data_IF_698841792523
#
_entry.id   IF_698841792523
#
_cell.length_a   1.000
_cell.length_b   1.000
_cell.length_c   1.000
_cell.angle_alpha   90.00
_cell.angle_beta   90.00
_cell.angle_gamma   90.00
#
_symmetry.space_group_name_H-M   'P 1'
#
loop_
_entity.id
_entity.type
_entity.pdbx_description
1 polymer ?
2 polymer ?
3 non-polymer ?
4 non-polymer ?
5 non-polymer ?
6 non-polymer ?
7 water ?
#
# COMPACT_ATOMS: atom_id res chain seq x y z
N UNK A 3 -17.93 -4.69 15.18
CA UNK A 3 -16.90 -5.40 14.43
C UNK A 3 -15.55 -5.21 15.07
N UNK A 4 -14.69 -6.19 14.95
CA UNK A 4 -13.38 -6.13 15.55
C UNK A 4 -12.34 -5.68 14.57
N UNK A 5 -11.48 -4.76 14.99
CA UNK A 5 -10.47 -4.27 14.09
C UNK A 5 -9.12 -4.88 14.38
N UNK A 6 -8.54 -5.45 13.35
CA UNK A 6 -7.27 -6.11 13.46
C UNK A 6 -6.36 -5.70 12.34
N UNK A 7 -5.07 -5.83 12.56
CA UNK A 7 -4.05 -5.47 11.60
C UNK A 7 -3.17 -6.63 11.19
N UNK A 8 -2.93 -6.79 9.91
CA UNK A 8 -2.10 -7.84 9.40
C UNK A 8 -1.05 -7.25 8.51
N UNK A 9 0.20 -7.62 8.69
CA UNK A 9 1.26 -7.12 7.87
C UNK A 9 1.96 -8.29 7.22
N UNK A 10 2.25 -8.18 5.95
CA UNK A 10 2.85 -9.26 5.24
C UNK A 10 4.28 -8.92 4.86
N UNK A 11 5.20 -9.81 5.18
CA UNK A 11 6.58 -9.57 4.92
C UNK A 11 7.14 -10.73 4.19
N UNK A 12 8.29 -10.54 3.59
CA UNK A 12 8.90 -11.61 2.87
C UNK A 12 9.76 -11.00 1.83
N UNK A 13 10.54 -11.83 1.20
CA UNK A 13 11.49 -11.41 0.20
C UNK A 13 10.77 -10.88 -0.98
N UNK A 14 11.43 -10.03 -1.73
CA UNK A 14 10.87 -9.45 -2.90
C UNK A 14 10.60 -10.50 -3.95
N UNK A 15 9.45 -10.38 -4.58
CA UNK A 15 9.05 -11.26 -5.65
C UNK A 15 8.64 -12.60 -5.18
N UNK A 16 8.49 -12.75 -3.90
CA UNK A 16 8.12 -14.05 -3.38
C UNK A 16 6.65 -14.25 -3.49
N UNK A 17 6.00 -13.27 -4.06
CA UNK A 17 4.57 -13.33 -4.26
C UNK A 17 3.64 -12.61 -3.33
N UNK A 18 4.14 -11.68 -2.54
CA UNK A 18 3.25 -11.02 -1.60
C UNK A 18 2.13 -10.15 -2.12
N UNK A 19 2.43 -9.27 -3.04
CA UNK A 19 1.43 -8.36 -3.53
C UNK A 19 0.31 -9.11 -4.22
N UNK A 20 0.66 -10.11 -4.97
CA UNK A 20 -0.31 -10.90 -5.68
C UNK A 20 -1.24 -11.61 -4.77
N UNK A 21 -0.74 -12.05 -3.65
CA UNK A 21 -1.56 -12.78 -2.75
C UNK A 21 -2.69 -11.94 -2.23
N UNK A 22 -2.42 -10.73 -1.81
CA UNK A 22 -3.46 -9.92 -1.28
C UNK A 22 -4.48 -9.58 -2.31
N UNK A 23 -4.03 -9.26 -3.50
CA UNK A 23 -4.90 -8.92 -4.59
C UNK A 23 -5.93 -10.02 -4.76
N UNK A 24 -5.44 -11.17 -5.14
CA UNK A 24 -6.28 -12.30 -5.35
C UNK A 24 -7.18 -12.52 -4.17
N UNK A 25 -6.78 -12.07 -3.00
CA UNK A 25 -7.62 -12.27 -1.84
C UNK A 25 -8.81 -11.38 -1.87
N UNK A 26 -8.66 -10.21 -2.47
CA UNK A 26 -9.75 -9.28 -2.49
C UNK A 26 -10.48 -9.16 -3.79
N UNK A 27 -9.95 -9.72 -4.86
CA UNK A 27 -10.58 -9.57 -6.15
C UNK A 27 -10.82 -10.86 -6.85
N UNK A 28 -10.36 -11.97 -6.31
CA UNK A 28 -10.59 -13.24 -7.00
C UNK A 28 -10.07 -13.07 -8.43
N UNK A 29 -8.93 -12.39 -8.58
CA UNK A 29 -8.39 -12.20 -9.90
C UNK A 29 -6.89 -12.09 -9.82
N UNK A 30 -6.17 -13.07 -10.32
CA UNK A 30 -4.72 -13.02 -10.31
C UNK A 30 -4.35 -11.94 -11.28
N UNK A 31 -3.40 -11.04 -10.84
CA UNK A 31 -3.08 -9.99 -11.81
C UNK A 31 -2.07 -10.40 -12.85
N UNK A 32 -2.21 -9.95 -14.07
CA UNK A 32 -1.26 -10.34 -15.07
C UNK A 32 -0.51 -9.25 -15.75
N UNK A 33 -1.09 -8.07 -15.90
CA UNK A 33 -0.35 -7.02 -16.57
C UNK A 33 -0.12 -5.73 -15.81
N UNK A 34 -0.87 -5.46 -14.75
CA UNK A 34 -0.63 -4.23 -14.05
C UNK A 34 -0.40 -4.54 -12.61
N UNK A 35 0.76 -5.09 -12.33
CA UNK A 35 1.10 -5.51 -10.98
C UNK A 35 1.83 -4.43 -10.17
N UNK A 36 1.18 -3.98 -9.14
CA UNK A 36 1.74 -2.99 -8.24
C UNK A 36 2.82 -3.54 -7.39
N UNK A 37 3.85 -2.76 -7.10
CA UNK A 37 4.92 -3.21 -6.27
C UNK A 37 4.38 -3.51 -4.92
N UNK A 38 3.63 -2.57 -4.42
CA UNK A 38 2.99 -2.67 -3.14
C UNK A 38 1.52 -2.38 -3.29
N UNK A 39 0.71 -3.32 -2.85
CA UNK A 39 -0.73 -3.20 -2.93
C UNK A 39 -1.30 -2.15 -2.02
N UNK A 40 -2.43 -1.62 -2.43
CA UNK A 40 -3.16 -0.58 -1.72
C UNK A 40 -3.88 -1.02 -0.48
N UNK A 41 -4.37 -0.05 0.27
CA UNK A 41 -5.12 -0.31 1.45
C UNK A 41 -6.35 -1.07 1.08
N UNK A 42 -6.66 -2.11 1.83
CA UNK A 42 -7.85 -2.87 1.64
C UNK A 42 -8.14 -3.51 2.94
N UNK A 43 -9.39 -3.51 3.38
CA UNK A 43 -9.73 -4.15 4.62
C UNK A 43 -10.46 -5.39 4.20
N UNK A 44 -10.05 -6.51 4.74
CA UNK A 44 -10.68 -7.75 4.41
C UNK A 44 -11.72 -8.06 5.44
N UNK A 45 -12.88 -8.46 4.97
CA UNK A 45 -13.97 -8.80 5.84
C UNK A 45 -13.96 -10.28 6.07
N UNK A 46 -13.75 -10.69 7.31
CA UNK A 46 -13.71 -12.11 7.59
C UNK A 46 -14.40 -12.54 8.86
N UNK A 47 -15.01 -13.71 8.81
CA UNK A 47 -15.67 -14.28 9.99
C UNK A 47 -15.23 -15.68 10.24
N UNK A 48 -14.75 -15.93 11.44
CA UNK A 48 -14.36 -17.27 11.82
C UNK A 48 -14.80 -17.51 13.23
N UNK A 49 -15.34 -18.70 13.47
CA UNK A 49 -15.77 -19.07 14.81
C UNK A 49 -16.75 -18.07 15.38
N UNK A 50 -17.64 -17.59 14.54
CA UNK A 50 -18.66 -16.66 14.97
C UNK A 50 -18.34 -15.20 15.15
N UNK A 51 -17.17 -14.74 14.74
CA UNK A 51 -16.88 -13.33 14.91
C UNK A 51 -16.63 -12.64 13.57
N UNK A 52 -17.21 -11.47 13.37
CA UNK A 52 -16.98 -10.75 12.12
C UNK A 52 -15.81 -9.87 12.36
N UNK A 53 -14.81 -9.97 11.53
CA UNK A 53 -13.62 -9.18 11.70
C UNK A 53 -13.29 -8.36 10.50
N UNK A 54 -12.77 -7.17 10.75
CA UNK A 54 -12.33 -6.30 9.68
C UNK A 54 -10.83 -6.30 9.83
N UNK A 55 -10.16 -6.86 8.85
CA UNK A 55 -8.73 -6.95 8.90
C UNK A 55 -8.09 -6.08 7.86
N UNK A 56 -7.37 -5.08 8.31
CA UNK A 56 -6.66 -4.19 7.43
C UNK A 56 -5.42 -4.91 7.00
N UNK A 57 -5.10 -4.87 5.72
CA UNK A 57 -3.92 -5.56 5.23
C UNK A 57 -2.85 -4.62 4.75
N UNK A 58 -1.67 -4.71 5.32
CA UNK A 58 -0.59 -3.85 4.91
C UNK A 58 0.43 -4.60 4.07
N UNK A 59 0.63 -4.19 2.84
CA UNK A 59 1.61 -4.80 1.97
C UNK A 59 2.95 -4.15 2.25
N UNK A 60 4.04 -4.82 1.95
CA UNK A 60 5.34 -4.22 2.19
C UNK A 60 6.34 -4.56 1.13
N UNK A 61 7.44 -3.83 1.13
CA UNK A 61 8.48 -4.09 0.21
C UNK A 61 9.52 -4.80 1.02
N UNK A 62 9.87 -5.99 0.62
CA UNK A 62 10.84 -6.79 1.31
C UNK A 62 12.28 -6.60 0.95
N UNK A 63 12.55 -5.85 -0.09
CA UNK A 63 13.89 -5.62 -0.52
C UNK A 63 14.66 -4.83 0.50
N UNK A 64 15.96 -4.99 0.45
CA UNK A 64 16.85 -4.32 1.35
C UNK A 64 16.80 -2.82 1.16
N UNK A 65 16.46 -2.39 -0.04
CA UNK A 65 16.42 -0.99 -0.32
C UNK A 65 15.44 -0.37 0.61
N UNK A 66 14.40 -1.13 0.96
CA UNK A 66 13.37 -0.63 1.81
C UNK A 66 13.44 -1.04 3.25
N UNK A 67 14.57 -1.54 3.70
CA UNK A 67 14.68 -1.95 5.08
C UNK A 67 14.48 -0.80 6.01
N UNK A 68 14.88 0.39 5.61
CA UNK A 68 14.70 1.57 6.42
C UNK A 68 13.23 1.98 6.56
N UNK A 69 12.48 1.83 5.49
CA UNK A 69 11.08 2.22 5.51
C UNK A 69 10.11 1.24 6.09
N UNK A 70 10.40 -0.04 5.98
CA UNK A 70 9.48 -1.02 6.45
C UNK A 70 8.96 -0.82 7.84
N UNK A 71 9.80 -0.59 8.81
CA UNK A 71 9.34 -0.43 10.18
C UNK A 71 8.16 0.49 10.43
N UNK A 72 7.86 1.40 9.54
CA UNK A 72 6.76 2.30 9.76
C UNK A 72 5.46 1.60 9.60
N UNK A 73 5.51 0.34 9.21
CA UNK A 73 4.29 -0.39 9.00
C UNK A 73 4.00 -1.34 10.11
N UNK A 74 5.01 -1.63 10.93
CA UNK A 74 4.90 -2.58 12.01
C UNK A 74 4.16 -2.23 13.26
N UNK A 75 4.20 -0.93 13.69
CA UNK A 75 3.50 -0.68 14.96
C UNK A 75 2.07 -1.22 15.05
N UNK A 76 1.71 -1.69 16.22
CA UNK A 76 0.41 -2.22 16.52
C UNK A 76 -0.14 -3.22 15.53
N UNK A 77 0.59 -4.27 15.30
CA UNK A 77 0.18 -5.30 14.38
C UNK A 77 -0.36 -6.42 15.17
N UNK A 78 -1.35 -7.10 14.61
CA UNK A 78 -1.99 -8.20 15.28
C UNK A 78 -1.53 -9.55 14.79
N UNK A 79 -1.08 -9.60 13.55
CA UNK A 79 -0.58 -10.84 12.98
C UNK A 79 0.32 -10.56 11.82
N UNK A 80 1.20 -11.48 11.53
CA UNK A 80 2.13 -11.33 10.45
C UNK A 80 2.07 -12.50 9.51
N UNK A 81 2.23 -12.23 8.24
CA UNK A 81 2.27 -13.27 7.28
C UNK A 81 3.69 -13.21 6.82
N UNK A 82 4.43 -14.26 7.07
CA UNK A 82 5.80 -14.30 6.69
C UNK A 82 5.83 -15.22 5.51
N UNK A 83 6.28 -14.73 4.38
CA UNK A 83 6.26 -15.51 3.20
C UNK A 83 7.59 -15.80 2.58
N UNK A 84 7.58 -16.82 1.75
CA UNK A 84 8.68 -17.28 0.98
C UNK A 84 8.04 -17.96 -0.18
N UNK A 85 8.80 -18.30 -1.19
CA UNK A 85 8.25 -18.95 -2.34
C UNK A 85 8.67 -20.40 -2.45
N UNK A 86 7.71 -21.24 -2.75
CA UNK A 86 7.99 -22.65 -2.89
C UNK A 86 8.92 -22.85 -4.05
N UNK A 87 8.91 -21.94 -5.00
CA UNK A 87 9.81 -22.09 -6.13
C UNK A 87 11.18 -21.55 -5.81
N UNK A 88 11.36 -21.07 -4.61
CA UNK A 88 12.64 -20.55 -4.24
C UNK A 88 13.03 -20.98 -2.88
N UNK A 89 14.03 -21.82 -2.78
CA UNK A 89 14.56 -22.23 -1.51
C UNK A 89 15.37 -21.11 -0.92
N UNK A 90 15.82 -20.20 -1.77
CA UNK A 90 16.61 -19.10 -1.28
C UNK A 90 15.80 -18.23 -0.34
N UNK A 91 14.55 -17.98 -0.70
CA UNK A 91 13.64 -17.18 0.10
C UNK A 91 13.30 -17.81 1.43
N UNK A 92 13.15 -19.11 1.45
CA UNK A 92 12.85 -19.80 2.68
C UNK A 92 13.97 -19.62 3.66
N UNK A 93 15.18 -19.69 3.20
CA UNK A 93 16.31 -19.53 4.10
C UNK A 93 16.31 -18.17 4.72
N UNK A 94 15.76 -17.21 4.00
CA UNK A 94 15.72 -15.87 4.50
C UNK A 94 14.71 -15.71 5.59
N UNK A 95 13.92 -16.74 5.81
CA UNK A 95 12.92 -16.67 6.84
C UNK A 95 13.57 -16.52 8.17
N UNK A 96 14.45 -17.43 8.48
CA UNK A 96 15.22 -17.44 9.70
C UNK A 96 16.26 -16.38 9.71
N UNK A 97 16.86 -16.23 8.56
CA UNK A 97 17.94 -15.30 8.37
C UNK A 97 17.59 -13.84 8.46
N UNK A 98 16.53 -13.44 7.81
CA UNK A 98 16.20 -12.05 7.84
C UNK A 98 14.87 -11.71 8.45
N UNK A 99 13.85 -12.41 8.03
CA UNK A 99 12.55 -12.10 8.49
C UNK A 99 12.17 -12.30 9.93
N UNK A 100 12.54 -13.43 10.50
CA UNK A 100 12.20 -13.65 11.89
C UNK A 100 12.87 -12.67 12.85
N UNK A 101 14.11 -12.35 12.60
CA UNK A 101 14.82 -11.41 13.46
C UNK A 101 14.23 -10.02 13.43
N UNK A 102 13.84 -9.57 12.27
CA UNK A 102 13.27 -8.26 12.13
C UNK A 102 11.93 -8.15 12.81
N UNK A 103 11.14 -9.19 12.70
CA UNK A 103 9.82 -9.18 13.29
C UNK A 103 9.85 -9.20 14.80
N UNK A 104 10.61 -10.10 15.36
CA UNK A 104 10.69 -10.21 16.79
C UNK A 104 11.14 -8.91 17.35
N UNK A 105 11.95 -8.20 16.61
CA UNK A 105 12.41 -6.93 17.07
C UNK A 105 11.32 -5.88 17.05
N UNK A 106 10.61 -5.79 15.95
CA UNK A 106 9.58 -4.79 15.81
C UNK A 106 8.21 -5.19 16.27
N UNK A 107 7.89 -6.46 16.22
CA UNK A 107 6.60 -6.93 16.65
C UNK A 107 6.90 -8.11 17.52
N UNK A 108 7.49 -7.81 18.72
CA UNK A 108 7.87 -8.97 19.54
C UNK A 108 6.90 -10.07 19.88
N UNK A 109 5.65 -9.75 20.16
CA UNK A 109 4.72 -10.79 20.54
C UNK A 109 3.71 -11.17 19.49
N UNK A 110 3.83 -10.61 18.30
CA UNK A 110 2.88 -10.86 17.27
C UNK A 110 2.96 -12.26 16.70
N UNK A 111 1.81 -12.90 16.62
CA UNK A 111 1.65 -14.19 16.05
C UNK A 111 2.13 -14.25 14.65
N UNK A 112 2.86 -15.28 14.29
CA UNK A 112 3.38 -15.39 12.95
C UNK A 112 2.80 -16.56 12.21
N UNK A 113 2.44 -16.33 10.98
CA UNK A 113 1.94 -17.40 10.17
C UNK A 113 2.84 -17.51 8.99
N UNK A 114 3.47 -18.64 8.81
CA UNK A 114 4.38 -18.84 7.71
C UNK A 114 3.65 -19.33 6.50
N UNK A 115 3.84 -18.62 5.40
CA UNK A 115 3.15 -18.93 4.19
C UNK A 115 4.06 -19.29 3.07
N UNK A 116 3.76 -20.40 2.42
CA UNK A 116 4.51 -20.82 1.27
C UNK A 116 3.64 -20.42 0.10
N UNK A 117 4.19 -19.55 -0.74
CA UNK A 117 3.52 -19.00 -1.89
C UNK A 117 3.90 -19.74 -3.14
N UNK A 118 3.12 -19.57 -4.19
CA UNK A 118 3.40 -20.19 -5.45
C UNK A 118 3.44 -21.67 -5.35
N UNK A 119 2.43 -22.21 -4.70
CA UNK A 119 2.31 -23.64 -4.51
C UNK A 119 2.10 -24.32 -5.84
N UNK A 120 1.78 -23.56 -6.86
CA UNK A 120 1.55 -24.15 -8.15
C UNK A 120 2.83 -24.46 -8.82
N UNK A 121 3.92 -23.96 -8.29
CA UNK A 121 5.20 -24.20 -8.91
C UNK A 121 5.91 -25.38 -8.32
N UNK A 122 5.24 -26.11 -7.46
CA UNK A 122 5.86 -27.25 -6.83
C UNK A 122 6.01 -28.38 -7.83
N UNK A 123 5.00 -28.59 -8.65
CA UNK A 123 5.09 -29.63 -9.62
C UNK A 123 5.00 -28.94 -10.95
N UNK A 124 6.01 -28.15 -11.23
CA UNK A 124 6.10 -27.43 -12.46
C UNK A 124 7.43 -27.86 -13.05
N UNK A 125 7.40 -28.36 -14.26
CA UNK A 125 8.62 -28.87 -14.85
C UNK A 125 9.67 -27.82 -14.98
N UNK A 126 9.27 -26.68 -15.48
CA UNK A 126 10.22 -25.62 -15.69
C UNK A 126 10.91 -25.28 -14.39
N UNK A 127 10.12 -25.14 -13.34
CA UNK A 127 10.69 -24.80 -12.07
C UNK A 127 11.69 -25.85 -11.71
N UNK A 128 11.20 -27.05 -11.54
CA UNK A 128 12.01 -28.21 -11.18
C UNK A 128 13.32 -28.19 -11.88
N UNK A 129 13.27 -28.16 -13.20
CA UNK A 129 14.48 -28.17 -13.98
C UNK A 129 15.30 -26.96 -13.67
N UNK A 130 14.67 -25.81 -13.74
CA UNK A 130 15.37 -24.57 -13.49
C UNK A 130 16.05 -24.58 -12.15
N UNK A 131 15.38 -25.10 -11.14
CA UNK A 131 15.98 -25.17 -9.83
C UNK A 131 17.05 -26.23 -9.81
N UNK A 132 17.03 -27.08 -10.82
CA UNK A 132 17.97 -28.17 -10.92
C UNK A 132 19.34 -27.65 -11.21
N UNK A 133 19.41 -26.62 -12.02
CA UNK A 133 20.67 -26.04 -12.35
C UNK A 133 21.45 -25.60 -11.13
N UNK A 134 20.84 -25.64 -9.95
CA UNK A 134 21.55 -25.22 -8.75
C UNK A 134 21.61 -26.23 -7.63
N UNK A 135 21.24 -27.45 -7.95
CA UNK A 135 21.29 -28.49 -6.96
C UNK A 135 20.18 -28.34 -5.96
N UNK A 136 19.20 -27.51 -6.30
CA UNK A 136 18.09 -27.33 -5.41
C UNK A 136 16.82 -27.75 -6.10
N UNK A 137 15.81 -28.02 -5.29
CA UNK A 137 14.51 -28.43 -5.78
C UNK A 137 13.46 -27.66 -5.00
N UNK A 138 12.22 -27.68 -5.44
CA UNK A 138 11.18 -26.95 -4.74
C UNK A 138 11.09 -27.41 -3.33
N UNK A 139 10.79 -26.49 -2.44
CA UNK A 139 10.72 -26.78 -1.04
C UNK A 139 9.61 -27.78 -0.80
N UNK A 140 9.86 -28.66 0.15
CA UNK A 140 8.92 -29.67 0.50
C UNK A 140 8.04 -29.18 1.61
N UNK A 141 6.83 -29.69 1.70
CA UNK A 141 5.90 -29.24 2.71
C UNK A 141 6.44 -29.46 4.09
N UNK A 142 7.15 -30.56 4.26
CA UNK A 142 7.73 -30.88 5.55
C UNK A 142 8.71 -29.81 6.00
N UNK A 143 9.40 -29.21 5.05
CA UNK A 143 10.36 -28.18 5.37
C UNK A 143 9.72 -26.93 5.94
N UNK A 144 8.60 -26.53 5.37
CA UNK A 144 7.92 -25.37 5.85
C UNK A 144 7.41 -25.56 7.24
N UNK A 145 6.78 -26.69 7.50
CA UNK A 145 6.23 -26.97 8.79
C UNK A 145 7.33 -27.00 9.78
N UNK A 146 8.43 -27.57 9.36
CA UNK A 146 9.57 -27.69 10.20
C UNK A 146 10.01 -26.31 10.50
N UNK A 147 10.04 -25.47 9.49
CA UNK A 147 10.48 -24.12 9.68
C UNK A 147 9.58 -23.35 10.59
N UNK A 148 8.29 -23.52 10.41
CA UNK A 148 7.35 -22.81 11.22
C UNK A 148 7.54 -23.17 12.66
N UNK A 149 7.78 -24.43 12.92
CA UNK A 149 8.02 -24.87 14.27
C UNK A 149 9.26 -24.24 14.81
N UNK A 150 10.27 -24.14 13.97
CA UNK A 150 11.52 -23.57 14.36
C UNK A 150 11.42 -22.12 14.74
N UNK A 151 10.65 -21.37 13.98
CA UNK A 151 10.52 -19.96 14.26
C UNK A 151 9.37 -19.56 15.17
N UNK A 152 8.64 -20.52 15.68
CA UNK A 152 7.57 -20.20 16.58
C UNK A 152 6.29 -19.67 15.99
N UNK A 153 6.02 -20.07 14.78
CA UNK A 153 4.83 -19.65 14.10
C UNK A 153 3.64 -20.37 14.62
N UNK A 154 2.53 -19.67 14.58
CA UNK A 154 1.27 -20.18 15.02
C UNK A 154 0.83 -21.30 14.13
N UNK A 155 1.16 -21.22 12.86
CA UNK A 155 0.80 -22.24 11.92
C UNK A 155 1.53 -22.08 10.62
N UNK A 156 1.30 -22.97 9.69
CA UNK A 156 1.95 -22.91 8.41
C UNK A 156 0.96 -23.19 7.32
N UNK A 157 1.07 -22.49 6.21
CA UNK A 157 0.16 -22.70 5.12
C UNK A 157 0.85 -22.57 3.79
N UNK A 158 0.21 -23.15 2.78
CA UNK A 158 0.73 -23.06 1.45
C UNK A 158 -0.39 -22.50 0.61
N UNK A 159 -0.02 -21.91 -0.50
CA UNK A 159 -1.06 -21.46 -1.39
C UNK A 159 -0.54 -21.07 -2.73
N UNK A 160 -1.46 -20.76 -3.63
CA UNK A 160 -1.07 -20.33 -4.94
C UNK A 160 -1.99 -19.26 -5.35
N UNK A 161 -1.48 -18.06 -5.49
CA UNK A 161 -2.30 -16.95 -5.90
C UNK A 161 -2.78 -17.23 -7.30
N UNK A 162 -1.85 -17.62 -8.16
CA UNK A 162 -2.15 -17.90 -9.52
C UNK A 162 -3.37 -18.77 -9.68
N UNK A 163 -3.50 -19.80 -8.86
CA UNK A 163 -4.64 -20.69 -9.00
C UNK A 163 -5.65 -20.49 -7.91
N UNK A 164 -5.27 -19.72 -6.92
CA UNK A 164 -6.12 -19.42 -5.78
C UNK A 164 -6.26 -20.56 -4.78
N UNK A 165 -5.42 -21.57 -4.89
CA UNK A 165 -5.49 -22.67 -3.97
C UNK A 165 -5.07 -22.19 -2.59
N UNK A 166 -5.86 -22.53 -1.58
CA UNK A 166 -5.57 -22.18 -0.21
C UNK A 166 -5.55 -20.75 0.21
N UNK A 167 -5.58 -19.85 -0.73
CA UNK A 167 -5.57 -18.45 -0.40
C UNK A 167 -6.58 -18.10 0.66
N UNK A 168 -7.82 -18.48 0.44
CA UNK A 168 -8.86 -18.17 1.40
C UNK A 168 -8.51 -18.76 2.75
N UNK A 169 -7.80 -19.87 2.73
CA UNK A 169 -7.37 -20.52 3.94
C UNK A 169 -6.32 -19.75 4.75
N UNK A 170 -5.39 -19.11 4.07
CA UNK A 170 -4.31 -18.39 4.71
C UNK A 170 -4.88 -17.27 5.53
N UNK A 171 -5.83 -16.56 4.97
CA UNK A 171 -6.41 -15.46 5.65
C UNK A 171 -7.26 -15.81 6.84
N UNK A 172 -8.00 -16.89 6.74
CA UNK A 172 -8.84 -17.31 7.83
C UNK A 172 -7.99 -17.66 9.01
N UNK A 173 -6.91 -18.33 8.74
CA UNK A 173 -6.01 -18.74 9.78
C UNK A 173 -5.41 -17.51 10.41
N UNK A 174 -5.00 -16.56 9.59
CA UNK A 174 -4.36 -15.38 10.05
C UNK A 174 -5.30 -14.70 10.96
N UNK A 175 -6.56 -14.73 10.60
CA UNK A 175 -7.59 -14.12 11.36
C UNK A 175 -7.78 -14.76 12.72
N UNK A 176 -7.69 -16.07 12.79
CA UNK A 176 -7.84 -16.72 14.07
C UNK A 176 -6.74 -16.32 15.00
N UNK A 177 -5.54 -16.31 14.48
CA UNK A 177 -4.37 -15.97 15.25
C UNK A 177 -4.42 -14.55 15.72
N UNK A 178 -5.14 -13.73 14.99
CA UNK A 178 -5.28 -12.34 15.31
C UNK A 178 -6.16 -12.13 16.51
N UNK A 179 -7.06 -13.06 16.74
CA UNK A 179 -7.93 -12.96 17.87
C UNK A 179 -7.36 -13.62 19.09
N UNK B 15 7.23 29.97 0.64
CA UNK B 15 7.90 28.91 1.37
C UNK B 15 6.89 28.00 2.06
N UNK B 16 6.99 26.70 1.78
CA UNK B 16 6.11 25.68 2.34
C UNK B 16 6.83 24.79 3.32
N UNK B 17 6.14 24.35 4.36
CA UNK B 17 6.77 23.46 5.31
C UNK B 17 6.93 22.04 4.79
N UNK B 18 8.03 21.41 5.14
CA UNK B 18 8.26 20.06 4.74
C UNK B 18 8.64 19.42 6.02
N UNK B 19 8.03 18.30 6.36
CA UNK B 19 8.32 17.64 7.62
C UNK B 19 9.48 16.66 7.53
N UNK B 20 10.50 16.92 8.33
CA UNK B 20 11.69 16.10 8.38
C UNK B 20 11.54 14.70 8.92
N UNK B 21 10.77 14.60 9.99
CA UNK B 21 10.58 13.34 10.68
C UNK B 21 9.28 13.30 11.42
N UNK B 22 9.03 12.17 12.05
CA UNK B 22 7.80 11.95 12.74
C UNK B 22 7.58 12.99 13.76
N UNK B 23 8.64 13.44 14.40
CA UNK B 23 8.41 14.43 15.41
C UNK B 23 7.80 15.63 14.77
N UNK B 24 8.39 16.08 13.68
CA UNK B 24 7.81 17.22 13.01
C UNK B 24 6.44 16.84 12.48
N UNK B 25 6.33 15.65 11.93
CA UNK B 25 5.08 15.25 11.37
C UNK B 25 4.06 15.22 12.44
N UNK B 26 4.44 14.69 13.58
CA UNK B 26 3.51 14.60 14.67
C UNK B 26 3.10 15.97 15.18
N UNK B 27 4.06 16.84 15.39
CA UNK B 27 3.76 18.14 15.91
C UNK B 27 2.86 18.93 14.98
N UNK B 28 3.12 18.87 13.70
CA UNK B 28 2.28 19.61 12.78
C UNK B 28 0.90 19.06 12.88
N UNK B 29 0.82 17.76 13.07
CA UNK B 29 -0.47 17.11 13.16
C UNK B 29 -1.36 17.57 14.28
N UNK B 30 -0.76 17.86 15.42
CA UNK B 30 -1.51 18.30 16.59
C UNK B 30 -2.23 19.60 16.30
N UNK B 31 -1.58 20.46 15.55
CA UNK B 31 -2.12 21.74 15.18
C UNK B 31 -3.35 21.70 14.25
N UNK B 32 -3.63 20.59 13.61
CA UNK B 32 -4.76 20.49 12.71
C UNK B 32 -6.10 20.24 13.36
N UNK B 33 -7.15 20.36 12.56
CA UNK B 33 -8.47 20.18 13.08
C UNK B 33 -8.78 18.73 13.22
N UNK B 34 -9.32 18.33 14.37
CA UNK B 34 -9.64 16.94 14.61
C UNK B 34 -11.04 16.63 15.09
N UNK B 35 -11.86 17.65 15.30
CA UNK B 35 -13.19 17.45 15.84
C UNK B 35 -14.33 17.23 14.87
N UNK B 36 -14.16 16.32 13.93
CA UNK B 36 -15.21 16.05 13.00
C UNK B 36 -16.35 15.40 13.75
N UNK B 37 -17.52 15.45 13.14
CA UNK B 37 -18.72 14.87 13.69
C UNK B 37 -18.57 13.38 13.52
N UNK B 38 -19.34 12.63 14.26
CA UNK B 38 -19.21 11.21 14.23
C UNK B 38 -19.41 10.78 12.81
N UNK B 39 -20.43 11.28 12.16
CA UNK B 39 -20.65 10.90 10.80
C UNK B 39 -19.49 11.36 9.97
N UNK B 40 -18.95 12.50 10.33
CA UNK B 40 -17.84 13.02 9.59
C UNK B 40 -16.69 12.06 9.74
N UNK B 41 -16.45 11.61 10.95
CA UNK B 41 -15.37 10.68 11.20
C UNK B 41 -15.59 9.39 10.46
N UNK B 42 -16.82 8.93 10.43
CA UNK B 42 -17.13 7.70 9.75
C UNK B 42 -16.91 7.79 8.27
N UNK B 43 -17.28 8.89 7.67
CA UNK B 43 -17.10 9.01 6.25
C UNK B 43 -15.65 9.02 5.88
N UNK B 44 -14.83 9.69 6.65
CA UNK B 44 -13.42 9.69 6.35
C UNK B 44 -12.81 8.31 6.53
N UNK B 45 -13.14 7.64 7.62
CA UNK B 45 -12.61 6.31 7.84
C UNK B 45 -13.05 5.35 6.79
N UNK B 46 -14.27 5.46 6.30
CA UNK B 46 -14.76 4.54 5.29
C UNK B 46 -13.96 4.62 4.03
N UNK B 47 -13.58 5.83 3.63
CA UNK B 47 -12.80 5.99 2.42
C UNK B 47 -11.46 5.31 2.57
N UNK B 48 -10.84 5.49 3.71
CA UNK B 48 -9.55 4.92 3.97
C UNK B 48 -9.55 3.41 3.96
N UNK B 49 -10.66 2.79 4.29
CA UNK B 49 -10.66 1.37 4.29
C UNK B 49 -10.34 0.94 2.90
N UNK B 50 -11.09 1.39 1.93
CA UNK B 50 -10.86 1.06 0.55
C UNK B 50 -11.17 2.32 -0.25
N UNK B 51 -10.22 2.81 -1.01
CA UNK B 51 -10.43 4.01 -1.81
C UNK B 51 -10.69 3.75 -3.27
N UNK B 52 -10.58 2.50 -3.65
CA UNK B 52 -10.77 2.09 -5.01
C UNK B 52 -12.19 2.40 -5.40
N UNK B 53 -13.10 2.09 -4.52
CA UNK B 53 -14.52 2.32 -4.75
C UNK B 53 -14.91 3.77 -4.95
N UNK B 54 -14.37 4.68 -4.16
CA UNK B 54 -14.74 6.05 -4.37
C UNK B 54 -14.13 6.66 -5.61
N UNK B 55 -12.82 6.66 -5.68
CA UNK B 55 -12.14 7.27 -6.79
C UNK B 55 -12.40 6.63 -8.13
N UNK B 56 -12.38 5.31 -8.20
CA UNK B 56 -12.53 4.64 -9.48
C UNK B 56 -13.85 5.02 -10.09
N UNK B 57 -14.86 5.07 -9.26
CA UNK B 57 -16.16 5.41 -9.71
C UNK B 57 -16.25 6.84 -10.21
N UNK B 58 -15.75 7.77 -9.41
CA UNK B 58 -15.83 9.16 -9.76
C UNK B 58 -15.10 9.46 -11.02
N UNK B 59 -13.93 8.89 -11.19
CA UNK B 59 -13.20 9.11 -12.41
C UNK B 59 -13.96 8.54 -13.59
N UNK B 60 -14.48 7.33 -13.42
CA UNK B 60 -15.22 6.71 -14.49
C UNK B 60 -16.45 7.52 -14.85
N UNK B 61 -17.05 8.15 -13.85
CA UNK B 61 -18.24 8.97 -14.06
C UNK B 61 -18.08 10.50 -14.08
N UNK B 62 -16.86 10.98 -13.99
CA UNK B 62 -16.60 12.39 -14.07
C UNK B 62 -17.33 13.26 -13.07
N UNK B 63 -17.50 12.76 -11.88
CA UNK B 63 -18.12 13.55 -10.86
C UNK B 63 -19.62 13.60 -10.80
N UNK B 64 -20.29 12.80 -11.61
CA UNK B 64 -21.72 12.80 -11.56
C UNK B 64 -21.98 11.59 -10.70
N UNK B 65 -22.73 11.80 -9.63
CA UNK B 65 -23.02 10.77 -8.66
C UNK B 65 -24.33 10.06 -8.84
N UNK B 66 -25.04 10.39 -9.91
CA UNK B 66 -26.37 9.83 -10.12
C UNK B 66 -26.49 8.35 -10.31
N UNK B 67 -25.52 7.71 -10.96
CA UNK B 67 -25.62 6.27 -11.19
C UNK B 67 -25.78 5.38 -9.95
N UNK B 68 -24.93 5.56 -8.94
CA UNK B 68 -25.04 4.73 -7.76
C UNK B 68 -25.46 5.48 -6.52
N UNK B 69 -26.81 5.42 -6.23
CA UNK B 69 -27.17 6.16 -5.02
C UNK B 69 -26.37 5.73 -3.82
N UNK B 70 -26.12 4.44 -3.69
CA UNK B 70 -25.44 3.97 -2.50
C UNK B 70 -24.09 4.60 -2.27
N UNK B 71 -23.55 5.21 -3.30
CA UNK B 71 -22.29 5.88 -3.13
C UNK B 71 -22.58 7.34 -2.89
N UNK B 72 -23.57 7.87 -3.62
CA UNK B 72 -23.99 9.26 -3.53
C UNK B 72 -23.93 9.78 -2.13
N UNK B 73 -24.62 9.11 -1.23
CA UNK B 73 -24.59 9.53 0.13
C UNK B 73 -23.18 9.40 0.60
N UNK B 74 -22.53 8.33 0.17
CA UNK B 74 -21.16 8.03 0.58
C UNK B 74 -20.19 9.12 0.24
N UNK B 75 -20.34 9.69 -0.94
CA UNK B 75 -19.48 10.77 -1.39
C UNK B 75 -19.98 12.08 -0.89
N UNK B 76 -21.25 12.34 -1.10
CA UNK B 76 -21.84 13.57 -0.65
C UNK B 76 -21.54 13.77 0.80
N UNK B 77 -21.40 12.65 1.48
CA UNK B 77 -21.15 12.68 2.87
C UNK B 77 -19.73 13.00 3.25
N UNK B 78 -18.78 12.56 2.44
CA UNK B 78 -17.40 12.80 2.75
C UNK B 78 -17.07 14.22 2.38
N UNK B 79 -17.67 14.68 1.31
CA UNK B 79 -17.46 16.01 0.83
C UNK B 79 -17.70 17.02 1.92
N UNK B 80 -18.66 16.76 2.76
CA UNK B 80 -18.97 17.67 3.82
C UNK B 80 -17.91 17.73 4.87
N UNK B 81 -17.48 16.58 5.32
CA UNK B 81 -16.47 16.49 6.35
C UNK B 81 -15.30 17.28 5.90
N UNK B 82 -15.06 17.21 4.62
CA UNK B 82 -13.94 17.89 4.07
C UNK B 82 -14.27 19.31 3.77
N UNK B 83 -15.55 19.64 3.77
CA UNK B 83 -15.95 20.98 3.45
C UNK B 83 -16.13 21.95 4.61
N UNK B 84 -16.06 21.48 5.82
CA UNK B 84 -16.24 22.31 6.98
C UNK B 84 -15.23 23.42 6.97
N UNK B 85 -15.61 24.57 7.50
CA UNK B 85 -14.74 25.72 7.50
C UNK B 85 -13.50 25.48 8.29
N UNK B 86 -13.62 24.77 9.40
CA UNK B 86 -12.46 24.48 10.24
C UNK B 86 -11.52 23.49 9.55
N UNK B 87 -12.03 22.85 8.50
CA UNK B 87 -11.23 21.87 7.78
C UNK B 87 -10.32 22.43 6.70
N UNK B 88 -9.22 23.01 7.09
CA UNK B 88 -8.28 23.55 6.13
C UNK B 88 -6.93 23.43 6.73
N UNK B 89 -5.91 23.77 5.98
CA UNK B 89 -4.58 23.70 6.53
C UNK B 89 -4.03 25.08 6.83
N UNK B 90 -3.47 25.21 8.02
CA UNK B 90 -2.93 26.46 8.46
C UNK B 90 -1.84 27.05 7.58
N UNK B 91 -0.75 26.32 7.39
CA UNK B 91 0.36 26.83 6.60
C UNK B 91 0.41 26.27 5.19
N UNK B 92 1.51 26.53 4.52
CA UNK B 92 1.74 26.01 3.21
C UNK B 92 2.68 24.85 3.40
N UNK B 93 2.14 23.68 3.15
CA UNK B 93 2.82 22.44 3.36
C UNK B 93 3.00 21.63 2.11
N UNK B 94 4.16 20.98 2.01
CA UNK B 94 4.45 20.14 0.90
C UNK B 94 4.00 18.78 1.34
N UNK B 95 3.36 18.05 0.46
CA UNK B 95 2.87 16.74 0.82
C UNK B 95 3.23 15.80 -0.27
N UNK B 96 3.20 14.51 -0.01
CA UNK B 96 3.64 13.58 -1.00
C UNK B 96 2.79 12.38 -1.31
N UNK B 97 2.90 11.91 -2.52
CA UNK B 97 2.12 10.79 -2.95
C UNK B 97 2.88 9.91 -3.93
N UNK B 98 2.57 8.63 -3.91
CA UNK B 98 3.19 7.66 -4.78
C UNK B 98 2.17 7.07 -5.72
N UNK B 99 2.51 6.99 -6.99
CA UNK B 99 1.62 6.46 -7.99
C UNK B 99 2.26 5.45 -8.91
N UNK B 100 1.46 4.56 -9.43
CA UNK B 100 1.94 3.57 -10.35
C UNK B 100 2.09 4.23 -11.69
N UNK B 101 2.82 3.63 -12.61
CA UNK B 101 3.05 4.23 -13.89
C UNK B 101 1.82 4.47 -14.73
N UNK B 102 0.76 3.72 -14.50
CA UNK B 102 -0.45 3.89 -15.29
C UNK B 102 -1.19 5.17 -14.99
N UNK B 103 -0.72 5.91 -14.01
CA UNK B 103 -1.38 7.13 -13.67
C UNK B 103 -1.31 8.02 -14.90
N UNK B 104 -0.30 7.79 -15.73
CA UNK B 104 -0.10 8.59 -16.91
C UNK B 104 -0.74 8.00 -18.15
N UNK B 105 -1.64 7.06 -17.94
CA UNK B 105 -2.32 6.42 -19.05
C UNK B 105 -2.10 4.92 -19.08
N UNK B 106 -3.11 4.23 -19.58
CA UNK B 106 -3.13 2.78 -19.65
C UNK B 106 -2.02 2.21 -20.50
N UNK B 107 -1.36 3.03 -21.28
CA UNK B 107 -0.28 2.55 -22.10
C UNK B 107 0.97 2.19 -21.32
N UNK B 108 1.04 2.56 -20.04
CA UNK B 108 2.25 2.31 -19.26
C UNK B 108 2.14 1.37 -18.07
N UNK B 109 3.26 0.76 -17.74
CA UNK B 109 3.37 -0.15 -16.63
C UNK B 109 4.64 0.11 -15.86
N UNK B 110 4.75 -0.57 -14.73
CA UNK B 110 5.90 -0.41 -13.86
C UNK B 110 7.20 -0.89 -14.43
N UNK B 111 7.18 -1.63 -15.52
CA UNK B 111 8.48 -2.04 -16.01
C UNK B 111 9.15 -0.78 -16.55
N UNK B 112 8.39 0.31 -16.70
CA UNK B 112 8.96 1.53 -17.23
C UNK B 112 10.28 1.74 -16.56
N UNK B 113 10.44 1.21 -15.36
CA UNK B 113 11.70 1.33 -14.72
C UNK B 113 12.30 -0.05 -14.59
N UNK B 114 13.38 -0.31 -15.28
CA UNK B 114 14.03 -1.60 -15.18
C UNK B 114 15.43 -1.43 -14.72
N UNK B 115 15.79 -2.19 -13.72
CA UNK B 115 17.13 -2.11 -13.20
C UNK B 115 17.50 -0.71 -12.80
N UNK B 116 16.56 -0.02 -12.21
CA UNK B 116 16.79 1.33 -11.75
C UNK B 116 16.95 2.35 -12.84
N UNK B 117 16.38 2.08 -14.00
CA UNK B 117 16.47 3.04 -15.09
C UNK B 117 15.11 3.33 -15.64
N UNK B 118 14.80 4.60 -15.85
CA UNK B 118 13.54 5.00 -16.42
C UNK B 118 13.71 5.08 -17.91
N UNK B 119 12.79 4.49 -18.67
CA UNK B 119 12.89 4.53 -20.09
C UNK B 119 12.74 5.99 -20.49
N UNK B 120 13.81 6.54 -21.07
CA UNK B 120 13.85 7.91 -21.51
C UNK B 120 12.89 8.20 -22.64
N UNK B 121 12.76 7.28 -23.57
CA UNK B 121 11.85 7.51 -24.65
C UNK B 121 10.48 7.56 -24.05
N UNK B 122 10.18 6.60 -23.20
CA UNK B 122 8.88 6.61 -22.57
C UNK B 122 8.70 7.83 -21.67
N UNK B 123 9.73 8.19 -20.92
CA UNK B 123 9.63 9.32 -20.04
C UNK B 123 9.39 10.60 -20.77
N UNK B 124 10.11 10.82 -21.85
CA UNK B 124 9.95 12.04 -22.59
C UNK B 124 8.55 12.21 -23.15
N UNK B 125 7.93 11.13 -23.61
CA UNK B 125 6.59 11.27 -24.14
C UNK B 125 5.66 11.70 -23.07
N UNK B 126 5.87 11.18 -21.89
CA UNK B 126 5.05 11.54 -20.75
C UNK B 126 5.23 12.99 -20.36
N UNK B 127 6.46 13.44 -20.40
CA UNK B 127 6.72 14.80 -20.04
C UNK B 127 6.11 15.81 -20.98
N UNK B 128 6.16 15.55 -22.28
CA UNK B 128 5.59 16.45 -23.23
C UNK B 128 4.11 16.50 -23.05
N UNK B 129 3.56 15.34 -22.85
CA UNK B 129 2.13 15.16 -22.65
C UNK B 129 1.61 15.78 -21.38
N UNK B 130 2.32 15.56 -20.28
CA UNK B 130 1.85 16.06 -19.01
C UNK B 130 2.55 17.24 -18.36
N UNK B 131 3.78 17.54 -18.74
CA UNK B 131 4.47 18.64 -18.09
C UNK B 131 3.84 19.96 -18.38
N UNK B 132 3.60 20.73 -17.34
CA UNK B 132 3.02 22.04 -17.45
C UNK B 132 1.53 21.98 -17.54
N UNK B 133 0.99 20.78 -17.56
CA UNK B 133 -0.44 20.59 -17.64
C UNK B 133 -1.21 20.93 -16.37
N UNK B 134 -2.41 21.46 -16.55
CA UNK B 134 -3.25 21.81 -15.43
C UNK B 134 -4.36 20.80 -15.48
N UNK B 135 -4.70 20.21 -14.35
CA UNK B 135 -5.68 19.15 -14.30
C UNK B 135 -6.70 19.23 -13.21
N UNK B 136 -7.84 18.61 -13.44
CA UNK B 136 -8.89 18.55 -12.46
C UNK B 136 -9.02 17.08 -12.12
N UNK B 137 -9.02 16.73 -10.85
CA UNK B 137 -9.15 15.32 -10.49
C UNK B 137 -10.48 15.02 -9.88
N UNK B 138 -11.17 14.07 -10.49
CA UNK B 138 -12.46 13.67 -10.03
C UNK B 138 -12.40 12.98 -8.68
N UNK B 139 -11.40 12.15 -8.52
CA UNK B 139 -11.19 11.42 -7.30
C UNK B 139 -10.54 12.23 -6.22
N UNK B 140 -10.62 11.74 -5.00
CA UNK B 140 -9.98 12.39 -3.89
C UNK B 140 -8.52 12.15 -4.05
N UNK B 141 -7.69 12.95 -3.40
CA UNK B 141 -6.28 12.77 -3.49
C UNK B 141 -5.67 12.52 -2.13
N UNK B 142 -5.30 11.27 -1.86
CA UNK B 142 -4.68 10.94 -0.62
C UNK B 142 -3.22 11.35 -0.64
N UNK B 143 -2.68 11.80 0.47
CA UNK B 143 -1.29 12.21 0.52
C UNK B 143 -0.70 12.04 1.90
N UNK B 144 0.59 12.25 2.03
CA UNK B 144 1.24 12.14 3.31
C UNK B 144 2.15 13.31 3.55
N UNK B 145 2.15 13.80 4.77
CA UNK B 145 2.99 14.92 5.15
C UNK B 145 4.39 14.45 5.41
N UNK B 146 4.52 13.17 5.64
CA UNK B 146 5.80 12.60 5.86
C UNK B 146 6.06 11.88 4.58
N UNK B 147 7.22 12.06 4.02
CA UNK B 147 7.55 11.45 2.76
C UNK B 147 7.82 9.97 2.87
N UNK B 148 8.52 9.57 3.90
CA UNK B 148 8.85 8.19 4.09
C UNK B 148 7.64 7.34 4.32
N UNK B 149 6.58 7.93 4.82
CA UNK B 149 5.33 7.26 5.06
C UNK B 149 4.64 7.21 3.75
N UNK B 150 3.54 6.49 3.65
CA UNK B 150 2.84 6.47 2.39
C UNK B 150 3.51 5.60 1.33
N UNK B 151 3.12 5.81 0.09
CA UNK B 151 3.64 5.03 -1.02
C UNK B 151 4.66 5.72 -1.86
N UNK B 152 5.14 6.88 -1.45
CA UNK B 152 6.06 7.62 -2.26
C UNK B 152 7.36 6.95 -2.64
N UNK B 153 7.93 6.16 -1.77
CA UNK B 153 9.17 5.52 -2.12
C UNK B 153 8.99 4.17 -2.78
N UNK B 154 7.81 3.60 -2.67
CA UNK B 154 7.57 2.29 -3.20
C UNK B 154 6.92 2.21 -4.53
N UNK B 155 6.78 3.34 -5.19
CA UNK B 155 6.14 3.35 -6.49
C UNK B 155 6.99 4.11 -7.48
N UNK B 156 6.69 3.94 -8.74
CA UNK B 156 7.44 4.59 -9.81
C UNK B 156 7.40 6.09 -9.90
N UNK B 157 6.25 6.70 -9.63
CA UNK B 157 6.13 8.12 -9.72
C UNK B 157 5.84 8.68 -8.37
N UNK B 158 6.67 9.60 -7.91
CA UNK B 158 6.49 10.23 -6.64
C UNK B 158 6.07 11.64 -6.91
N UNK B 159 5.02 12.11 -6.29
CA UNK B 159 4.59 13.46 -6.49
C UNK B 159 4.63 14.28 -5.24
N UNK B 160 5.13 15.50 -5.33
CA UNK B 160 5.16 16.36 -4.20
C UNK B 160 4.16 17.40 -4.54
N UNK B 161 3.15 17.57 -3.69
CA UNK B 161 2.13 18.55 -3.95
C UNK B 161 2.39 19.74 -3.10
N UNK B 162 2.39 20.92 -3.66
CA UNK B 162 2.57 22.11 -2.88
C UNK B 162 1.17 22.54 -2.59
N UNK B 163 0.81 22.56 -1.32
CA UNK B 163 -0.53 22.92 -0.91
C UNK B 163 -0.56 24.30 -0.31
N UNK B 164 -1.35 25.18 -0.90
CA UNK B 164 -1.51 26.53 -0.44
C UNK B 164 -2.39 26.57 0.78
N UNK B 165 -2.08 27.46 1.70
CA UNK B 165 -2.79 27.59 2.93
C UNK B 165 -4.22 27.92 2.64
N UNK B 166 -5.11 27.38 3.46
CA UNK B 166 -6.51 27.59 3.29
C UNK B 166 -7.17 26.50 2.50
N UNK B 167 -6.39 25.58 1.97
CA UNK B 167 -6.96 24.50 1.22
C UNK B 167 -7.76 23.65 2.16
N UNK B 168 -8.79 23.00 1.67
CA UNK B 168 -9.60 22.19 2.54
C UNK B 168 -9.19 20.74 2.53
N UNK B 169 -8.91 20.21 3.71
CA UNK B 169 -8.49 18.84 3.82
C UNK B 169 -8.67 18.26 5.18
N UNK B 170 -8.49 16.95 5.25
CA UNK B 170 -8.59 16.23 6.49
C UNK B 170 -7.26 15.55 6.75
N UNK B 171 -6.74 15.67 7.96
CA UNK B 171 -5.50 15.02 8.33
C UNK B 171 -5.84 13.83 9.18
N UNK B 172 -5.35 12.66 8.80
CA UNK B 172 -5.66 11.49 9.56
C UNK B 172 -4.48 10.64 9.94
N UNK B 173 -4.36 10.34 11.22
CA UNK B 173 -3.32 9.47 11.70
C UNK B 173 -3.76 8.69 12.91
N UNK B 174 -5.06 8.44 13.05
CA UNK B 174 -5.63 7.73 14.18
C UNK B 174 -6.78 6.86 13.74
N UNK B 175 -7.12 5.88 14.53
CA UNK B 175 -8.14 4.91 14.20
C UNK B 175 -9.50 5.47 13.96
N UNK B 176 -9.83 6.54 14.68
CA UNK B 176 -11.13 7.17 14.53
C UNK B 176 -11.21 7.67 13.12
N UNK B 177 -10.17 8.37 12.72
CA UNK B 177 -10.03 8.92 11.38
C UNK B 177 -9.74 7.98 10.23
N UNK B 178 -8.79 7.06 10.37
CA UNK B 178 -8.43 6.16 9.28
C UNK B 178 -8.24 4.73 9.69
N UNK B 179 -8.48 3.83 8.77
CA UNK B 179 -8.30 2.42 9.03
C UNK B 179 -6.85 2.02 8.93
N UNK B 180 -6.00 2.96 8.57
CA UNK B 180 -4.60 2.73 8.43
C UNK B 180 -3.81 3.80 9.13
N UNK B 181 -3.85 3.82 10.42
CA UNK B 181 -3.11 4.81 11.16
C UNK B 181 -1.66 4.61 10.87
N UNK B 182 -0.89 5.68 10.87
CA UNK B 182 0.52 5.57 10.59
C UNK B 182 0.93 6.02 9.21
N UNK B 183 0.03 6.60 8.44
CA UNK B 183 0.41 7.07 7.14
C UNK B 183 0.62 8.56 7.13
N UNK B 184 0.27 9.20 8.23
CA UNK B 184 0.39 10.62 8.34
C UNK B 184 -0.32 11.27 7.18
N UNK B 185 -1.50 10.79 6.90
CA UNK B 185 -2.33 11.26 5.79
C UNK B 185 -3.00 12.62 5.83
N UNK B 186 -3.05 13.24 4.66
CA UNK B 186 -3.74 14.49 4.41
C UNK B 186 -4.60 14.16 3.20
N UNK B 187 -5.91 14.30 3.32
CA UNK B 187 -6.77 13.97 2.23
C UNK B 187 -7.40 15.20 1.63
N UNK B 188 -7.21 15.40 0.34
CA UNK B 188 -7.73 16.56 -0.34
C UNK B 188 -9.01 16.25 -1.03
N UNK B 189 -9.87 17.24 -1.16
CA UNK B 189 -11.16 17.05 -1.77
C UNK B 189 -11.15 16.75 -3.24
N UNK B 190 -12.20 16.10 -3.67
CA UNK B 190 -12.36 15.75 -5.07
C UNK B 190 -12.63 16.97 -5.87
N UNK B 191 -12.25 16.93 -7.14
CA UNK B 191 -12.43 18.04 -8.03
C UNK B 191 -11.40 19.11 -7.75
N UNK B 192 -10.40 18.75 -6.97
CA UNK B 192 -9.33 19.65 -6.66
C UNK B 192 -8.59 19.80 -7.97
N UNK B 193 -8.04 20.97 -8.19
CA UNK B 193 -7.34 21.23 -9.42
C UNK B 193 -5.89 21.54 -9.13
N UNK B 194 -4.99 21.00 -9.92
CA UNK B 194 -3.58 21.22 -9.71
C UNK B 194 -2.84 21.41 -11.00
N UNK B 195 -1.65 21.98 -10.91
CA UNK B 195 -0.86 22.21 -12.08
C UNK B 195 0.45 21.49 -11.95
N UNK B 196 0.85 20.79 -12.99
CA UNK B 196 2.09 20.08 -12.93
C UNK B 196 3.19 20.97 -13.45
N UNK B 197 3.97 21.52 -12.53
CA UNK B 197 5.08 22.38 -12.83
C UNK B 197 6.27 21.73 -13.49
N UNK B 198 6.67 20.58 -12.99
CA UNK B 198 7.81 19.91 -13.53
C UNK B 198 7.72 18.41 -13.40
N UNK B 199 8.25 17.70 -14.37
CA UNK B 199 8.28 16.27 -14.30
C UNK B 199 9.70 15.94 -14.57
N UNK B 200 10.33 15.14 -13.74
CA UNK B 200 11.73 14.84 -13.96
C UNK B 200 12.20 13.58 -13.35
N UNK B 201 13.40 13.18 -13.69
CA UNK B 201 13.97 11.98 -13.15
C UNK B 201 14.97 12.34 -12.09
N UNK B 202 14.98 11.62 -10.99
CA UNK B 202 15.90 11.92 -9.92
C UNK B 202 16.39 10.64 -9.33
N UNK B 203 17.63 10.64 -8.85
CA UNK B 203 18.16 9.43 -8.28
C UNK B 203 18.07 9.41 -6.79
N UNK B 204 17.85 8.24 -6.24
CA UNK B 204 17.72 8.13 -4.81
C UNK B 204 19.03 8.04 -4.07
N UNK B 205 19.07 8.79 -3.00
CA UNK B 205 20.22 8.85 -2.16
C UNK B 205 20.63 7.47 -1.70
N UNK B 206 21.86 7.09 -1.98
CA UNK B 206 22.31 5.80 -1.53
C UNK B 206 21.88 4.59 -2.33
N UNK B 207 21.03 4.77 -3.32
CA UNK B 207 20.57 3.63 -4.11
C UNK B 207 20.76 4.19 -5.50
N UNK B 208 20.67 3.35 -6.50
CA UNK B 208 20.91 3.83 -7.86
C UNK B 208 19.65 3.86 -8.70
N UNK B 209 18.50 3.72 -8.08
CA UNK B 209 17.29 3.68 -8.88
C UNK B 209 16.75 5.06 -9.14
N UNK B 210 16.30 5.29 -10.36
CA UNK B 210 15.73 6.56 -10.69
C UNK B 210 14.29 6.37 -10.42
N UNK B 211 13.57 7.45 -10.34
CA UNK B 211 12.19 7.40 -10.09
C UNK B 211 11.70 8.61 -10.79
N UNK B 212 10.45 8.62 -11.19
CA UNK B 212 9.92 9.77 -11.88
C UNK B 212 9.38 10.69 -10.83
N UNK B 213 9.80 11.94 -10.86
CA UNK B 213 9.36 12.85 -9.85
C UNK B 213 8.53 13.93 -10.42
N UNK B 214 7.44 14.24 -9.75
CA UNK B 214 6.53 15.26 -10.18
C UNK B 214 6.37 16.29 -9.11
N UNK B 215 6.33 17.53 -9.53
CA UNK B 215 6.14 18.66 -8.66
C UNK B 215 4.85 19.25 -9.17
N UNK B 216 3.89 19.44 -8.29
CA UNK B 216 2.64 19.98 -8.73
C UNK B 216 2.18 20.94 -7.71
N UNK B 217 1.46 21.95 -8.15
CA UNK B 217 0.96 22.94 -7.22
C UNK B 217 -0.53 22.97 -7.23
N UNK B 218 -1.14 23.08 -6.07
CA UNK B 218 -2.59 23.11 -5.94
C UNK B 218 -3.19 24.45 -6.24
N UNK B 219 -4.10 24.46 -7.21
CA UNK B 219 -4.78 25.65 -7.60
C UNK B 219 -6.26 25.49 -7.33
X LIG C 1 6.07 -9.40 -4.07
X LIG C 1 7.21 -8.61 -4.50
X LIG C 1 6.61 -10.35 -2.97
X LIG C 1 4.85 -8.57 -3.78
X LIG C 1 5.79 -10.43 -5.31
X LIG C 1 4.62 -10.28 -6.40
X LIG C 1 4.87 -8.99 -7.07
X LIG C 1 3.31 -10.54 -5.75
X LIG C 1 4.93 -11.56 -7.35
X LIG C 1 6.26 -11.83 -7.84
X LIG C 1 6.19 -12.59 -9.14
X LIG C 1 5.76 -13.95 -8.95
X LIG C 1 5.24 -11.97 -10.12
X LIG C 1 5.85 -11.95 -11.40
X LIG C 1 4.06 -12.91 -10.24
X LIG C 1 3.75 -13.02 -11.61
X LIG C 1 4.58 -14.22 -9.72
X LIG C 1 3.61 -14.90 -8.86
X LIG C 1 2.95 -14.37 -7.80
X LIG C 1 2.16 -15.31 -7.21
X LIG C 1 2.32 -16.47 -7.92
X LIG C 1 1.81 -17.85 -7.86
X LIG C 1 1.00 -18.22 -6.98
X LIG C 1 2.26 -18.71 -8.79
X LIG C 1 3.13 -18.37 -9.77
X LIG C 1 3.51 -19.32 -10.65
X LIG C 1 3.63 -17.13 -9.87
X LIG C 1 3.28 -16.17 -9.00
X LIG D 1 5.57 -6.70 -4.07
X LIG E 1 -5.75 5.58 -5.45
X LIG E 1 -7.24 5.62 -5.60
X LIG E 1 -5.01 6.86 -5.20
X LIG E 1 -5.16 4.82 -6.74
X LIG E 1 -5.10 3.39 -6.77
X LIG E 1 -4.40 2.97 -8.05
X LIG E 1 -4.93 3.77 -9.09
X LIG E 1 -2.91 3.30 -7.97
X LIG E 1 -2.14 2.43 -8.81
X LIG E 1 -2.80 4.67 -8.57
X LIG E 1 -1.49 4.84 -9.11
X LIG E 1 -3.91 4.61 -9.61
X LIG E 1 -4.45 5.97 -9.78
X LIG E 1 -4.59 6.89 -8.81
X LIG E 1 -5.08 8.04 -9.33
X LIG E 1 -5.26 7.87 -10.64
X LIG E 1 -5.77 8.67 -11.79
X LIG E 1 -6.17 9.94 -11.65
X LIG E 1 -5.79 8.07 -13.01
X LIG E 1 -5.37 6.79 -13.20
X LIG E 1 -4.90 6.00 -12.21
X LIG E 1 -4.83 6.49 -10.94
X LIG E 1 -5.30 4.51 -4.36
X LIG E 1 -3.81 4.56 -3.75
X LIG E 1 -2.84 4.89 -4.85
X LIG E 1 -3.52 3.37 -2.88
X LIG E 1 -3.96 5.84 -2.76
X LIG E 1 -5.18 6.06 -2.05
X LIG E 1 -5.28 5.14 -0.83
X LIG E 1 -3.99 4.95 -0.24
X LIG E 1 -6.17 5.77 0.22
X LIG E 1 -6.93 4.75 0.87
X LIG E 1 -5.21 6.39 1.23
X LIG E 1 -5.70 6.23 2.57
X LIG E 1 -3.88 5.67 0.99
X LIG E 1 -2.79 6.66 0.93
X LIG E 1 -1.91 6.65 -0.08
X LIG E 1 -0.87 7.57 -0.15
X LIG E 1 0.09 7.50 -1.29
X LIG E 1 1.33 7.44 -1.09
X LIG E 1 -0.43 7.49 -2.51
X LIG E 1 -0.69 8.63 0.90
X LIG E 1 -1.70 8.52 1.93
X LIG E 1 -2.70 7.56 1.90
X LIG F 1 -4.18 11.47 -7.78
X LIG F 1 -5.16 10.42 -7.65
X LIG F 1 -4.60 12.38 -8.92
X LIG F 1 -3.54 13.15 -9.51
X LIG G 1 -3.45 7.01 6.91
X LIG G 1 -4.84 6.99 7.00
X LIG G 1 -2.92 7.99 7.94
X LIG G 1 -2.30 7.43 9.10
#
# INVERSE_FOLDING_TARGET
MAAIRKKLVIVGDGACGKTCLLIVNSKDQFPEVYVPTVFENYVADIEVDGKQVELALWDTAGQEDYDRLRPLSYPDTDVILMCFSIDSPDSLENIPEKWTPEVKHFCPNVPIILVGNKKDLRNDEHTRRELAKMKQEPVKPEEGRDMANRIGAFGYMECSAKTKDGVREVFEMATRAAL
GNIPTKPKDCNNVDKYKLCTNKEEADAWGKKQFNKWSKEEKSAIRDYTKNARPYNEFLRMHAGKLDSDPTMKKKIESLDKALNRKEAKVNDNIKVYRGDDAWIFGKEYDNSIIKNGKVDREKFKEIQKKFQGKTTTEFGYISTSILIDAGYAKTRPVMTEFKVGSGTHGAYMNSDDLTAYPGQYELLLPRNTVYKIEKIYIAIDNNTQKEQIKVEATIK
GDP PB O1B O2B O3B O3A PA O1A O2A O5' C5' C4' O4' C3' O3' C2' O2' C1' N9 C8 N7 C5 C6 O6 N1 C2 N2 N3 C4
MG MG
NAI PA O1A O2A O5B C5B C4B O4B C3B O3B C2B O2B C1B N9A C8A N7A C5A C6A N6A N1A C2A N3A C4A O3 PN O1N O2N O5D C5D C4D O4D C3D O3D C2D O2D C1D N1N C2N C3N C7N O7N N7N C4N C5N C6N
EDO C1 O1 C2 O2
EDO C1 O1 C2 O2
#
